data_IF_773905448224
#
_entry.id   IF_773905448224
#
_cell.length_a   1.000
_cell.length_b   1.000
_cell.length_c   1.000
_cell.angle_alpha   90.00
_cell.angle_beta   90.00
_cell.angle_gamma   90.00
#
_symmetry.space_group_name_H-M   'P 1'
#
loop_
_entity.id
_entity.type
_entity.pdbx_description
1 polymer ?
#
# COMPACT_ATOMS: atom_id res chain seq x y z
N UNK A 1 -44.12 -7.31 33.17
CA UNK A 1 -44.90 -6.66 33.58
C UNK A 1 -44.41 -5.28 33.99
N UNK A 2 -44.29 -4.05 33.34
CA UNK A 2 -44.03 -2.86 33.69
C UNK A 2 -42.72 -2.46 34.73
N UNK A 3 -41.76 -2.40 34.17
CA UNK A 3 -40.79 -1.15 35.10
C UNK A 3 -39.77 -0.54 34.06
N UNK A 4 -39.95 -0.88 32.61
CA UNK A 4 -38.61 -0.11 31.86
C UNK A 4 -38.81 0.67 31.16
N UNK A 5 -40.33 1.51 30.63
CA UNK A 5 -40.89 2.69 30.11
C UNK A 5 -40.84 3.87 30.46
N UNK A 6 -40.40 4.27 31.12
CA UNK A 6 -40.91 5.61 32.15
C UNK A 6 -39.46 6.35 32.89
N UNK A 7 -38.48 6.18 32.02
CA UNK A 7 -37.15 6.58 32.40
C UNK A 7 -36.62 7.57 30.83
N UNK A 8 -37.55 7.23 30.01
CA UNK A 8 -36.67 7.76 28.67
C UNK A 8 -37.69 9.47 27.73
N UNK A 9 -38.79 9.66 29.37
CA UNK A 9 -39.25 10.70 28.99
C UNK A 9 -38.49 11.96 29.59
N UNK A 10 -38.43 12.05 30.52
CA UNK A 10 -37.66 12.90 31.01
C UNK A 10 -36.35 13.83 31.27
N UNK A 11 -35.86 13.64 30.04
CA UNK A 11 -34.34 14.46 29.61
C UNK A 11 -34.55 15.14 28.57
N UNK A 12 -35.83 14.92 27.82
CA UNK A 12 -36.09 15.94 26.58
C UNK A 12 -36.58 17.26 26.48
N UNK A 13 -37.12 17.60 28.01
CA UNK A 13 -37.42 18.89 28.17
C UNK A 13 -37.09 20.03 28.84
N UNK A 14 -35.32 19.82 29.19
CA UNK A 14 -34.53 21.15 29.76
C UNK A 14 -33.60 21.28 28.83
N UNK A 15 -33.56 21.10 27.45
CA UNK A 15 -32.85 21.80 26.46
C UNK A 15 -33.34 22.62 25.73
N UNK A 16 -34.92 23.46 26.06
CA UNK A 16 -35.60 24.14 25.10
C UNK A 16 -35.84 25.73 25.91
N UNK A 17 -35.62 25.73 27.13
CA UNK A 17 -35.57 26.83 27.73
C UNK A 17 -34.26 28.00 28.16
N UNK A 18 -33.13 28.02 27.21
CA UNK A 18 -32.26 29.28 27.26
C UNK A 18 -31.90 29.51 25.84
N UNK A 19 -32.91 30.65 24.92
CA UNK A 19 -32.56 31.11 23.55
C UNK A 19 -33.53 32.12 24.12
N UNK A 20 -33.75 32.60 24.51
CA UNK A 20 -34.65 33.99 24.80
C UNK A 20 -34.62 34.75 25.71
N UNK A 21 -33.33 35.59 25.65
CA UNK A 21 -33.75 37.28 26.64
C UNK A 21 -31.81 37.63 26.19
N UNK A 22 -31.75 38.11 25.35
CA UNK A 22 -30.85 39.68 25.42
C UNK A 22 -31.51 40.29 23.94
N UNK A 23 -32.13 40.68 24.32
CA UNK A 23 -32.56 41.95 22.99
C UNK A 23 -32.95 43.23 23.91
N UNK A 24 -32.90 44.31 23.18
CA UNK A 24 -33.21 45.86 24.01
C UNK A 24 -32.60 46.43 25.19
N UNK A 25 -31.20 46.94 24.56
CA UNK A 25 -31.32 48.87 25.27
C UNK A 25 -30.88 49.40 24.26
N UNK A 26 -31.75 50.20 24.13
CA UNK A 26 -32.04 51.35 23.38
C UNK A 26 -31.02 52.88 24.07
N UNK A 27 -30.11 53.69 23.60
CA UNK A 27 -29.46 54.94 24.43
C UNK A 27 -29.34 55.76 23.33
N UNK A 28 -30.48 56.42 22.94
CA UNK A 28 -30.45 57.71 22.45
C UNK A 28 -29.51 59.02 23.30
N UNK A 29 -28.55 59.65 22.43
CA UNK A 29 -28.30 61.06 23.04
C UNK A 29 -27.30 61.35 22.05
N UNK A 30 -27.87 62.74 21.29
CA UNK A 30 -28.09 64.07 21.91
C UNK A 30 -27.24 65.12 20.84
N UNK A 31 -27.63 65.80 20.22
CA UNK A 31 -27.57 67.33 19.03
C UNK A 31 -26.55 67.90 19.92
N UNK A 32 -25.45 68.23 19.55
CA UNK A 32 -25.28 70.16 20.29
C UNK A 32 -24.49 70.65 18.92
N UNK A 33 -25.43 71.48 18.51
CA UNK A 33 -25.19 72.70 16.92
C UNK A 33 -24.02 73.50 17.22
N UNK A 34 -22.98 73.96 17.05
CA UNK A 34 -22.63 74.88 17.13
C UNK A 34 -21.85 75.74 16.18
N UNK A 35 -22.53 76.98 15.90
CA UNK A 35 -22.41 78.02 14.62
C UNK A 35 -21.48 78.67 14.49
N UNK A 36 -20.63 78.64 13.73
CA UNK A 36 -19.18 79.60 13.72
C UNK A 36 -19.45 80.18 12.42
N UNK A 37 -19.91 81.51 11.87
CA UNK A 37 -20.08 82.31 11.31
C UNK A 37 -18.44 82.59 10.72
N UNK A 38 -17.81 82.48 9.61
CA UNK A 38 -15.91 82.90 9.67
C UNK A 38 -16.45 83.51 7.92
N UNK A 39 -15.72 84.59 8.16
CA UNK A 39 -15.86 84.97 6.63
C UNK A 39 -14.68 84.72 5.30
N UNK A 40 -15.74 84.53 4.05
CA UNK A 40 -15.03 84.65 2.75
C UNK A 40 -14.33 85.19 2.66
N UNK A 41 -12.97 84.79 2.61
CA UNK A 41 -11.61 85.44 1.36
C UNK A 41 -11.51 85.01 0.18
N UNK A 42 -12.41 85.39 -0.82
CA UNK A 42 -12.00 84.80 -2.22
C UNK A 42 -10.52 85.16 -2.34
N UNK A 43 -9.86 83.69 -2.49
CA UNK A 43 -8.71 83.40 -3.15
C UNK A 43 -9.45 82.65 -5.01
N UNK A 44 -8.63 82.58 -6.00
CA UNK A 44 -8.86 81.73 -7.16
C UNK A 44 -8.16 80.65 -6.76
N UNK A 45 -9.13 79.61 -7.13
CA UNK A 45 -8.65 78.21 -6.74
C UNK A 45 -8.13 78.03 -8.67
N UNK A 46 -7.03 77.19 -8.56
CA UNK A 46 -6.83 76.66 -9.74
C UNK A 46 -7.01 75.40 -9.39
N UNK A 47 -8.05 74.99 -10.54
CA UNK A 47 -8.34 73.70 -10.96
C UNK A 47 -6.81 72.76 -10.91
N UNK A 48 -7.33 72.03 -9.95
CA UNK A 48 -6.28 70.49 -10.02
C UNK A 48 -7.06 69.46 -10.65
N UNK A 49 -6.83 69.49 -12.22
CA UNK A 49 -6.98 68.31 -12.38
C UNK A 49 -6.88 66.93 -11.84
N UNK A 50 -8.16 66.50 -11.61
CA UNK A 50 -8.16 65.09 -10.60
C UNK A 50 -7.36 64.13 -11.45
N UNK A 51 -5.97 63.32 -10.94
CA UNK A 51 -5.43 62.64 -11.76
C UNK A 51 -6.48 61.15 -11.39
N UNK A 52 -6.85 60.15 -12.52
CA UNK A 52 -7.39 59.04 -12.30
C UNK A 52 -6.92 57.97 -11.46
N UNK A 53 -8.35 57.58 -10.79
CA UNK A 53 -8.09 57.05 -9.56
C UNK A 53 -6.69 55.37 -10.59
N UNK A 54 -5.70 55.16 -9.37
CA UNK A 54 -4.50 54.17 -10.04
C UNK A 54 -5.40 53.15 -9.38
N UNK A 55 -5.97 52.30 -10.84
CA UNK A 55 -5.99 50.61 -10.48
C UNK A 55 -5.51 49.93 -9.69
N UNK A 56 -5.87 49.42 -9.18
CA UNK A 56 -5.27 48.52 -7.87
C UNK A 56 -4.60 47.50 -9.20
N UNK A 57 -3.57 47.44 -9.15
CA UNK A 57 -2.40 46.13 -9.39
C UNK A 57 -3.43 45.00 -8.69
N UNK A 58 -3.90 44.28 -9.70
CA UNK A 58 -3.86 43.04 -9.10
C UNK A 58 -3.18 42.19 -9.13
N UNK A 59 -3.19 41.41 -7.70
CA UNK A 59 -1.94 40.80 -7.45
C UNK A 59 -1.62 39.52 -8.60
N UNK A 60 -0.37 39.43 -8.81
CA UNK A 60 0.36 38.61 -9.28
C UNK A 60 -0.55 37.51 -8.80
N UNK A 61 -0.69 36.23 -9.88
CA UNK A 61 -0.93 34.93 -9.10
C UNK A 61 0.13 34.58 -8.82
N UNK A 62 -0.09 33.93 -7.47
CA UNK A 62 0.70 32.66 -6.61
C UNK A 62 1.42 32.24 -7.42
N UNK A 63 2.03 31.46 -7.81
CA UNK A 63 2.97 29.68 -8.33
C UNK A 63 2.24 29.14 -7.45
N UNK A 64 1.49 28.24 -8.40
CA UNK A 64 1.51 26.89 -7.62
C UNK A 64 2.42 25.82 -7.01
N UNK A 65 2.58 25.21 -5.85
CA UNK A 65 3.12 23.75 -5.67
C UNK A 65 3.34 23.16 -6.44
N UNK A 66 4.12 22.57 -6.30
CA UNK A 66 4.11 20.71 -7.36
C UNK A 66 3.24 20.11 -7.12
N UNK A 67 2.92 20.13 -5.64
CA UNK A 67 1.86 18.89 -5.76
C UNK A 67 0.33 19.79 -6.18
N UNK A 68 0.04 20.85 -6.74
CA UNK A 68 -0.60 21.46 -6.71
C UNK A 68 -0.90 21.54 -8.66
N UNK A 69 0.03 21.74 -8.92
CA UNK A 69 0.74 21.80 -10.66
C UNK A 69 0.20 20.62 -10.73
N UNK A 70 0.71 18.91 -9.85
CA UNK A 70 0.41 17.95 -10.42
C UNK A 70 -1.05 17.75 -10.68
N UNK A 71 -1.54 17.82 -9.63
CA UNK A 71 -3.33 17.89 -9.27
C UNK A 71 -4.06 18.65 -10.55
N UNK A 72 -3.49 19.84 -10.86
CA UNK A 72 -3.97 20.70 -12.11
C UNK A 72 -3.79 19.91 -13.48
N UNK A 73 -3.23 18.71 -13.61
CA UNK A 73 -3.05 17.90 -14.92
C UNK A 73 -4.06 17.00 -15.06
N UNK A 74 -5.20 16.77 -14.05
CA UNK A 74 -5.90 15.79 -13.73
C UNK A 74 -7.72 16.55 -13.75
N UNK A 75 -8.78 15.70 -13.93
CA UNK A 75 -9.49 16.47 -13.62
C UNK A 75 -10.11 14.83 -12.61
N UNK A 76 -9.07 13.88 -12.28
CA UNK A 76 -9.84 13.32 -11.44
C UNK A 76 -9.98 13.47 -10.29
N UNK A 77 -11.72 13.62 -9.20
CA UNK A 77 -11.41 14.01 -7.63
C UNK A 77 -10.97 13.27 -6.83
N UNK A 78 -10.53 11.81 -7.07
CA UNK A 78 -9.49 10.74 -6.27
C UNK A 78 -8.39 10.93 -6.22
N UNK A 79 -8.01 11.97 -7.44
CA UNK A 79 -6.40 11.96 -7.13
C UNK A 79 -6.07 12.53 -6.30
N UNK A 80 -4.71 11.90 -5.68
CA UNK A 80 -3.97 12.36 -4.52
C UNK A 80 -2.31 12.82 -4.66
N UNK A 81 -1.97 14.12 -4.38
CA UNK A 81 -0.40 14.02 -4.64
C UNK A 81 0.03 13.79 -3.39
N UNK A 82 1.12 13.08 -3.62
CA UNK A 82 1.47 12.16 -2.69
C UNK A 82 3.04 13.20 -2.64
N UNK A 83 3.62 13.65 -1.72
CA UNK A 83 5.44 14.66 -1.58
C UNK A 83 5.33 13.53 -0.82
N UNK A 84 7.49 13.86 -0.30
CA UNK A 84 8.00 12.99 0.38
C UNK A 84 9.35 14.16 1.12
N UNK A 85 9.19 14.00 2.38
CA UNK A 85 10.15 14.58 3.41
C UNK A 85 10.70 13.49 3.81
N UNK A 86 11.95 14.36 4.27
CA UNK A 86 12.96 14.08 5.10
C UNK A 86 13.94 14.25 4.91
N UNK A 87 15.54 13.67 5.44
CA UNK A 87 17.46 13.94 5.09
C UNK A 87 17.47 13.48 4.24
N UNK A 88 17.64 14.56 3.44
CA UNK A 88 18.55 13.82 1.85
C UNK A 88 17.21 13.35 1.50
N UNK A 89 16.18 13.81 1.24
CA UNK A 89 15.08 13.25 0.51
C UNK A 89 14.36 15.09 -0.90
N UNK A 90 15.03 14.48 -1.77
CA UNK A 90 14.58 15.53 -3.04
C UNK A 90 14.04 14.37 -4.18
N UNK A 91 12.58 14.09 -4.27
CA UNK A 91 11.64 13.42 -5.14
C UNK A 91 10.53 14.84 -5.13
N UNK A 92 9.97 14.35 -6.71
CA UNK A 92 8.65 14.97 -7.00
C UNK A 92 7.87 14.42 -6.77
N UNK A 93 6.93 14.80 -6.31
CA UNK A 93 5.48 14.66 -5.94
C UNK A 93 4.73 13.33 -6.76
N UNK A 94 4.05 12.28 -6.26
CA UNK A 94 3.61 11.60 -7.53
C UNK A 94 1.89 11.49 -7.05
N UNK A 95 1.10 11.33 -8.24
CA UNK A 95 0.02 10.90 -7.91
C UNK A 95 -0.77 9.38 -7.60
N UNK A 96 -1.35 9.34 -6.77
CA UNK A 96 -2.05 8.60 -6.11
C UNK A 96 -3.78 8.27 -6.04
N UNK A 97 -4.42 7.20 -6.06
CA UNK A 97 -5.87 7.04 -6.25
C UNK A 97 -5.93 6.64 -4.71
N UNK A 98 -6.99 7.84 -4.46
CA UNK A 98 -7.80 8.10 -2.83
C UNK A 98 -8.45 6.30 -2.93
N UNK A 99 -8.52 6.00 -2.05
CA UNK A 99 -9.07 4.88 -1.58
C UNK A 99 -8.62 3.38 -2.48
N UNK A 100 -7.31 3.68 -3.39
CA UNK A 100 -6.84 2.35 -3.72
C UNK A 100 -6.03 2.11 -2.39
N UNK A 101 -4.88 1.24 -3.21
CA UNK A 101 -3.56 0.82 -2.51
C UNK A 101 -2.47 1.69 -2.87
N UNK A 102 -1.27 2.37 -1.77
CA UNK A 102 0.07 3.01 -2.40
C UNK A 102 0.62 2.04 -3.74
N UNK A 103 0.97 2.62 -4.82
CA UNK A 103 1.39 2.01 -5.96
C UNK A 103 3.13 2.89 -6.32
N UNK A 104 3.90 1.82 -6.56
CA UNK A 104 5.13 2.74 -6.92
C UNK A 104 6.02 3.52 -5.80
N UNK A 105 5.39 3.27 -4.74
CA UNK A 105 6.08 4.09 -3.85
C UNK A 105 7.64 4.19 -3.87
N UNK A 106 8.87 5.14 -3.94
CA UNK A 106 10.01 5.12 -4.53
C UNK A 106 10.97 4.54 -3.22
N UNK A 107 12.60 4.37 -3.11
CA UNK A 107 12.66 3.08 -2.45
C UNK A 107 14.15 4.09 -2.45
N UNK A 108 14.20 5.39 -1.79
CA UNK A 108 15.72 6.39 -2.01
C UNK A 108 16.79 5.68 -1.32
N UNK A 109 18.18 5.84 -2.34
CA UNK A 109 19.13 5.08 -1.80
C UNK A 109 19.74 6.85 -1.49
N UNK A 110 20.84 6.20 -0.04
CA UNK A 110 22.09 7.18 0.48
C UNK A 110 22.36 6.37 0.74
N UNK A 111 23.80 6.83 0.67
CA UNK A 111 25.20 6.61 0.54
C UNK A 111 25.32 6.46 2.23
N UNK A 112 26.04 5.40 2.68
CA UNK A 112 25.72 4.63 4.20
C UNK A 112 24.73 4.65 4.89
N UNK A 113 23.59 4.80 4.34
CA UNK A 113 22.03 4.65 5.07
C UNK A 113 21.33 3.59 4.47
N UNK A 114 20.57 2.81 5.10
CA UNK A 114 19.59 2.54 4.78
C UNK A 114 18.18 2.51 5.25
N UNK A 115 17.59 2.52 3.98
CA UNK A 115 16.00 3.20 4.15
C UNK A 115 15.16 2.27 5.02
N UNK A 116 14.22 3.35 5.95
CA UNK A 116 13.26 2.30 7.03
C UNK A 116 11.80 2.81 6.59
N UNK A 117 11.51 3.20 5.51
CA UNK A 117 10.66 3.24 5.14
C UNK A 117 9.87 4.42 4.88
N UNK A 118 8.83 4.73 4.40
CA UNK A 118 7.67 6.04 4.60
C UNK A 118 7.19 5.82 5.74
N UNK A 119 6.50 7.39 6.34
CA UNK A 119 6.01 6.58 7.41
C UNK A 119 4.83 8.44 7.49
N UNK A 120 4.01 7.91 8.16
CA UNK A 120 2.30 9.25 7.98
C UNK A 120 2.73 10.74 8.94
N UNK A 121 3.70 10.22 9.91
CA UNK A 121 4.44 11.57 10.37
C UNK A 121 5.53 11.41 10.52
N UNK A 122 6.15 12.69 10.94
CA UNK A 122 7.71 12.41 10.91
C UNK A 122 8.02 12.57 12.84
N UNK A 123 6.82 12.09 13.64
CA UNK A 123 7.32 11.66 14.55
C UNK A 123 7.09 10.14 14.50
N UNK A 124 6.37 9.62 13.88
CA UNK A 124 6.36 7.89 13.63
C UNK A 124 8.06 7.75 13.09
N UNK A 125 8.01 8.68 11.82
CA UNK A 125 9.56 8.17 11.25
C UNK A 125 10.73 8.26 12.18
N UNK A 126 10.73 9.27 13.36
CA UNK A 126 11.42 9.45 14.46
C UNK A 126 11.99 7.93 15.22
N UNK A 127 11.04 7.45 15.61
CA UNK A 127 10.58 6.11 16.66
C UNK A 127 10.09 4.95 15.37
N UNK A 128 10.47 4.85 14.31
CA UNK A 128 10.41 3.37 13.54
C UNK A 128 8.72 2.75 13.30
N UNK A 129 7.95 3.55 13.90
CA UNK A 129 6.46 3.46 13.99
C UNK A 129 6.03 2.25 12.99
N UNK A 130 6.31 0.67 13.26
CA UNK A 130 5.91 -0.09 11.87
C UNK A 130 4.53 -0.29 11.93
N UNK A 131 2.95 0.60 12.72
CA UNK A 131 2.00 0.26 12.76
C UNK A 131 1.55 1.79 11.51
N UNK A 132 2.65 2.49 12.06
CA UNK A 132 2.49 4.01 10.45
C UNK A 132 3.16 3.72 9.54
N UNK A 133 3.65 2.50 9.51
CA UNK A 133 4.24 2.74 7.80
C UNK A 133 3.60 2.44 6.81
N UNK A 134 4.34 3.02 5.83
CA UNK A 134 3.11 3.27 4.64
C UNK A 134 3.82 2.71 3.82
N UNK A 135 3.38 1.81 2.68
CA UNK A 135 3.81 1.33 1.71
C UNK A 135 2.60 0.53 0.63
N UNK A 136 3.06 -0.26 0.09
CA UNK A 136 1.61 -0.80 -0.72
C UNK A 136 0.64 -1.79 -0.88
N UNK A 137 0.85 -1.93 0.89
CA UNK A 137 -0.24 -2.63 1.30
C UNK A 137 -1.23 -2.18 2.15
N UNK A 138 -1.36 -0.42 2.46
CA UNK A 138 -1.74 0.61 2.87
C UNK A 138 -2.61 1.49 1.51
N UNK A 139 -4.10 1.47 2.52
CA UNK A 139 -5.12 2.20 1.46
C UNK A 139 -4.68 3.58 1.20
N UNK A 140 -3.94 4.54 0.46
CA UNK A 140 -4.16 5.77 -0.26
C UNK A 140 -5.19 6.74 0.85
N UNK A 141 -5.21 7.61 1.45
CA UNK A 141 -5.73 8.41 2.63
C UNK A 141 -5.57 9.72 2.07
N UNK A 142 -5.68 10.56 1.26
CA UNK A 142 -5.56 12.53 1.59
C UNK A 142 -6.22 13.25 2.13
N UNK A 143 -5.86 14.25 2.34
CA UNK A 143 -6.51 15.49 3.23
C UNK A 143 -6.60 16.85 1.95
N UNK A 144 -7.72 17.00 1.16
CA UNK A 144 -7.61 17.46 0.46
C UNK A 144 -6.88 17.52 -1.10
N UNK A 145 -7.07 15.91 -1.24
CA UNK A 145 -6.33 15.35 -2.89
C UNK A 145 -4.83 15.87 -2.51
N UNK A 146 -4.03 15.59 -0.84
CA UNK A 146 -2.75 15.85 -0.84
C UNK A 146 -2.30 14.83 0.29
N UNK A 147 -1.11 14.46 0.25
CA UNK A 147 -0.44 13.71 1.61
C UNK A 147 0.96 13.74 1.29
N UNK A 148 1.42 14.62 2.53
CA UNK A 148 2.76 13.97 2.71
C UNK A 148 3.24 12.47 3.81
N UNK A 149 4.41 11.76 3.10
CA UNK A 149 5.13 11.03 3.67
C UNK A 149 6.28 11.38 4.17
N UNK A 150 6.62 10.69 5.26
CA UNK A 150 8.14 11.34 6.08
C UNK A 150 9.00 9.46 6.30
N UNK A 151 10.18 10.14 5.35
CA UNK A 151 11.43 9.36 5.30
C UNK A 151 11.88 8.60 6.56
N UNK A 152 12.48 7.03 6.40
CA UNK A 152 13.33 7.40 8.23
C UNK A 152 14.67 6.29 7.56
N UNK A 153 15.49 6.49 8.57
CA UNK A 153 16.91 5.97 8.05
C UNK A 153 17.22 5.45 8.92
N UNK A 154 17.90 4.15 8.65
CA UNK A 154 18.65 3.12 10.18
C UNK A 154 20.38 3.42 8.84
N UNK A 155 21.03 2.87 10.17
CA UNK A 155 22.61 2.55 9.08
C UNK A 155 22.86 0.89 9.24
N UNK A 156 23.79 0.84 8.30
CA UNK A 156 23.90 -0.75 7.96
C UNK A 156 23.58 -1.64 9.15
N UNK A 157 24.23 -1.25 10.05
CA UNK A 157 24.98 -2.05 11.30
C UNK A 157 23.38 -2.19 11.77
N UNK A 158 22.74 -1.43 11.99
CA UNK A 158 21.62 -1.42 12.81
C UNK A 158 20.55 -2.21 12.18
N UNK A 159 20.47 -2.15 10.52
CA UNK A 159 19.44 -3.31 9.51
C UNK A 159 20.35 -4.25 9.92
N UNK A 160 21.70 -4.45 10.10
CA UNK A 160 21.92 -6.25 9.99
C UNK A 160 21.36 -7.09 11.78
N UNK A 161 21.83 -5.77 12.69
CA UNK A 161 21.54 -6.31 14.19
C UNK A 161 19.97 -6.96 14.26
N UNK A 162 19.14 -6.49 13.08
CA UNK A 162 17.86 -6.86 13.48
C UNK A 162 17.62 -8.84 12.72
N UNK A 163 18.64 -8.52 12.24
CA UNK A 163 18.64 -10.37 11.74
C UNK A 163 17.70 -10.68 11.20
N UNK A 164 16.08 -9.93 10.67
CA UNK A 164 15.29 -9.94 9.92
C UNK A 164 15.17 -11.43 8.90
N UNK A 165 14.18 -12.42 9.37
CA UNK A 165 13.77 -13.30 8.45
C UNK A 165 12.34 -13.17 7.86
N UNK A 166 12.64 -13.52 6.45
CA UNK A 166 10.95 -12.82 6.23
C UNK A 166 10.56 -14.06 5.87
N UNK A 167 9.55 -14.90 6.27
CA UNK A 167 8.99 -15.55 5.68
C UNK A 167 7.82 -16.10 4.52
N UNK A 168 8.11 -16.05 3.30
CA UNK A 168 7.10 -16.03 1.89
C UNK A 168 6.21 -17.36 2.27
N UNK A 169 4.71 -16.96 2.60
CA UNK A 169 3.78 -18.43 2.83
C UNK A 169 3.21 -18.84 1.25
N UNK A 170 3.66 -20.11 1.07
CA UNK A 170 2.90 -20.87 -0.04
C UNK A 170 1.54 -21.34 -0.14
N UNK A 171 0.62 -20.99 -0.20
CA UNK A 171 -0.52 -22.00 -0.49
C UNK A 171 -0.61 -22.28 -1.96
N UNK A 172 -2.14 -23.03 -1.90
CA UNK A 172 -2.12 -23.11 -3.61
C UNK A 172 -3.80 -23.67 -3.42
N UNK A 173 -4.45 -24.70 -3.05
CA UNK A 173 -6.05 -24.70 -2.99
C UNK A 173 -7.29 -24.45 -1.76
N UNK A 174 -7.95 -24.29 -1.79
CA UNK A 174 -9.12 -24.31 -0.59
C UNK A 174 -10.22 -25.10 -0.68
N UNK A 175 -10.54 -25.50 0.55
CA UNK A 175 -11.50 -26.24 0.95
C UNK A 175 -12.76 -25.94 1.58
N UNK A 176 -13.61 -26.48 1.86
CA UNK A 176 -14.70 -25.98 2.85
C UNK A 176 -15.17 -27.32 3.95
N UNK A 177 -14.17 -28.49 3.35
CA UNK A 177 -14.16 -29.74 4.30
C UNK A 177 -13.25 -29.62 5.66
N UNK A 178 -13.59 -29.44 7.22
CA UNK A 178 -12.52 -29.26 7.76
C UNK A 178 -11.78 -31.10 7.95
N UNK A 179 -11.83 -32.19 7.25
CA UNK A 179 -11.26 -33.03 7.02
C UNK A 179 -10.62 -33.11 6.21
N UNK A 180 -10.58 -32.41 5.06
CA UNK A 180 -9.94 -32.36 3.71
C UNK A 180 -10.65 -33.05 2.81
N UNK A 181 -9.90 -32.66 1.54
CA UNK A 181 -9.81 -33.38 0.38
C UNK A 181 -9.08 -34.84 0.10
N UNK A 182 -9.87 -35.65 -0.25
CA UNK A 182 -9.32 -37.42 -1.33
C UNK A 182 -8.11 -36.93 -2.18
N UNK A 183 -7.43 -37.88 -2.06
CA UNK A 183 -6.73 -37.94 -2.94
C UNK A 183 -4.95 -37.60 -3.33
N UNK A 184 -4.33 -37.74 -3.70
CA UNK A 184 -3.16 -37.32 -3.71
C UNK A 184 -2.45 -35.87 -3.35
N UNK A 185 -3.28 -34.61 -4.11
CA UNK A 185 -3.36 -33.28 -3.92
C UNK A 185 -3.86 -32.87 -2.68
N UNK A 186 -4.32 -34.08 -1.36
CA UNK A 186 -4.55 -33.14 -0.64
C UNK A 186 -4.11 -32.27 0.08
N UNK A 187 -2.10 -32.78 0.31
CA UNK A 187 -1.27 -31.84 0.98
C UNK A 187 -1.82 -30.46 0.34
N UNK A 188 -2.01 -30.11 -0.69
CA UNK A 188 -2.30 -28.79 -1.31
C UNK A 188 -3.36 -27.93 -0.74
N UNK A 189 -4.10 -28.55 -0.33
CA UNK A 189 -5.69 -27.90 0.33
C UNK A 189 -5.07 -27.30 1.69
N UNK A 190 -5.64 -25.74 1.79
CA UNK A 190 -6.00 -25.29 3.55
C UNK A 190 -7.49 -25.27 3.51
N UNK A 191 -7.82 -25.66 4.51
CA UNK A 191 -9.10 -25.21 5.09
C UNK A 191 -9.31 -24.00 5.44
N UNK A 192 -10.46 -24.07 5.16
CA UNK A 192 -10.66 -21.89 4.53
C UNK A 192 -11.03 -21.35 6.39
N UNK A 193 -11.40 -22.34 7.43
CA UNK A 193 -11.05 -21.46 8.32
C UNK A 193 -10.38 -21.44 9.36
N UNK A 194 -9.11 -22.66 9.19
CA UNK A 194 -7.75 -22.44 9.37
C UNK A 194 -6.99 -21.09 8.56
N UNK A 195 -7.51 -20.81 7.15
CA UNK A 195 -7.02 -19.95 6.41
C UNK A 195 -7.36 -18.69 7.10
N UNK A 196 -8.75 -18.57 7.38
CA UNK A 196 -9.82 -17.16 7.93
C UNK A 196 -8.62 -16.65 9.41
N UNK A 197 -8.59 -17.70 9.86
CA UNK A 197 -7.49 -17.81 11.28
C UNK A 197 -6.79 -17.25 11.17
N UNK A 198 -5.53 -17.38 10.15
CA UNK A 198 -4.37 -16.93 9.75
C UNK A 198 -4.04 -15.47 9.05
N UNK A 199 -5.50 -15.23 8.39
CA UNK A 199 -5.27 -13.28 8.19
C UNK A 199 -5.66 -12.60 9.08
N UNK A 200 -6.70 -13.15 9.64
CA UNK A 200 -7.11 -12.38 11.15
C UNK A 200 -6.01 -11.98 12.08
N UNK A 201 -5.32 -13.11 12.20
CA UNK A 201 -4.35 -13.38 12.91
C UNK A 201 -3.00 -11.91 12.39
N UNK A 202 -2.60 -12.11 11.42
CA UNK A 202 -1.27 -11.48 10.51
C UNK A 202 -1.89 -9.88 10.88
N UNK A 203 -3.54 -9.58 10.33
CA UNK A 203 -4.38 -8.32 10.30
C UNK A 203 -4.09 -7.63 11.39
N UNK A 204 -4.26 -8.48 12.87
CA UNK A 204 -4.26 -8.20 14.08
C UNK A 204 -3.15 -7.95 14.78
N UNK A 205 -1.92 -8.80 14.96
CA UNK A 205 -1.11 -8.76 15.56
C UNK A 205 0.18 -7.76 15.02
N UNK A 206 -0.20 -6.84 13.96
CA UNK A 206 0.80 -5.60 13.67
C UNK A 206 1.67 -6.19 12.67
N UNK A 207 1.55 -7.63 12.17
CA UNK A 207 2.21 -8.01 10.99
C UNK A 207 3.01 -7.15 10.24
N UNK A 208 3.44 -6.75 9.38
CA UNK A 208 3.99 -5.58 8.22
C UNK A 208 3.99 -6.43 6.69
N UNK A 209 3.38 -6.51 5.61
CA UNK A 209 2.90 -6.63 4.41
C UNK A 209 3.97 -5.94 3.47
N UNK A 210 5.36 -6.90 3.03
CA UNK A 210 6.05 -6.28 2.33
C UNK A 210 5.62 -5.95 0.86
N UNK A 211 5.80 -5.24 -0.14
CA UNK A 211 6.05 -5.69 -1.25
C UNK A 211 7.03 -5.99 -2.07
N UNK A 212 7.01 -6.67 -3.49
CA UNK A 212 8.28 -7.43 -3.95
C UNK A 212 9.05 -6.55 -4.18
N UNK A 213 9.36 -4.91 -4.48
CA UNK A 213 10.33 -3.97 -4.20
C UNK A 213 10.71 -4.37 -3.13
N UNK A 214 10.30 -3.64 -2.10
CA UNK A 214 10.89 -3.90 -0.95
C UNK A 214 11.66 -5.48 -0.26
N UNK A 215 11.14 -6.69 -1.13
CA UNK A 215 11.89 -7.53 -0.11
C UNK A 215 13.22 -7.49 -1.04
N UNK A 216 12.79 -6.68 -2.57
CA UNK A 216 14.03 -6.75 -3.36
C UNK A 216 14.71 -6.24 -2.70
N UNK A 217 15.16 -5.05 -1.94
CA UNK A 217 15.44 -3.84 -1.69
C UNK A 217 16.21 -4.32 -0.24
N UNK A 218 14.97 -5.19 0.27
CA UNK A 218 15.87 -5.92 1.66
C UNK A 218 16.49 -6.91 1.12
N UNK A 219 17.20 -7.34 0.48
CA UNK A 219 17.77 -9.16 0.34
C UNK A 219 19.16 -7.95 -0.15
N UNK A 220 18.98 -6.91 -0.94
CA UNK A 220 20.22 -6.09 -1.28
C UNK A 220 20.94 -5.27 -0.16
N UNK A 221 19.98 -5.05 1.14
CA UNK A 221 20.81 -4.55 2.13
C UNK A 221 20.45 -2.98 2.12
N UNK A 222 19.75 -2.68 0.98
CA UNK A 222 19.14 -1.09 0.49
C UNK A 222 17.73 -0.62 1.46
N UNK A 223 17.08 -1.72 1.89
CA UNK A 223 15.83 -0.85 2.77
C UNK A 223 15.46 -2.49 4.26
N UNK A 224 15.49 -1.84 4.88
CA UNK A 224 15.04 -2.28 6.27
C UNK A 224 13.36 -3.15 6.62
N UNK A 225 13.79 -4.42 6.61
CA UNK A 225 12.35 -4.90 6.99
C UNK A 225 12.36 -5.47 8.26
N UNK A 226 10.89 -4.92 9.29
CA UNK A 226 10.90 -5.82 10.76
C UNK A 226 10.51 -6.78 10.68
N UNK A 227 11.35 -7.72 11.98
CA UNK A 227 10.99 -9.32 11.50
C UNK A 227 10.18 -9.60 11.31
N UNK A 228 8.85 -8.99 12.03
CA UNK A 228 8.02 -9.25 12.15
C UNK A 228 7.02 -9.12 11.12
N UNK A 229 7.25 -9.63 9.42
CA UNK A 229 6.99 -9.24 8.51
C UNK A 229 6.68 -10.23 7.91
N UNK A 230 6.00 -10.74 7.10
CA UNK A 230 5.62 -11.54 6.10
C UNK A 230 5.23 -11.34 4.59
N UNK A 231 4.96 -12.12 3.88
CA UNK A 231 4.45 -12.46 2.08
C UNK A 231 3.59 -13.66 1.89
N UNK A 232 2.11 -13.66 1.83
CA UNK A 232 1.58 -14.62 1.85
C UNK A 232 1.42 -14.66 -0.11
N UNK A 233 1.00 -16.04 -0.44
CA UNK A 233 1.38 -16.33 -2.01
C UNK A 233 -0.09 -17.45 -2.57
N UNK A 234 -0.40 -17.50 -3.14
CA UNK A 234 -1.06 -18.31 -3.55
C UNK A 234 -0.42 -19.17 -5.30
N UNK A 235 -0.08 -20.00 -5.10
CA UNK A 235 0.33 -20.49 -7.10
C UNK A 235 -0.92 -21.43 -7.34
N UNK A 236 -1.28 -21.23 -8.56
CA UNK A 236 -1.73 -21.56 -10.13
C UNK A 236 -2.78 -20.85 -9.91
N UNK A 237 -3.40 -20.06 -8.97
CA UNK A 237 -4.49 -18.98 -9.15
C UNK A 237 -6.34 -20.12 -9.38
N UNK A 238 -5.92 -21.15 -8.21
CA UNK A 238 -6.77 -22.10 -8.35
C UNK A 238 -8.79 -21.62 -8.49
N UNK A 239 -9.41 -22.24 -8.86
CA UNK A 239 -10.69 -21.27 -8.62
C UNK A 239 -11.45 -21.42 -7.39
N UNK A 240 -10.43 -22.38 -6.53
CA UNK A 240 -11.17 -22.51 -4.87
C UNK A 240 -10.38 -21.12 -4.32
N UNK A 241 -9.13 -20.56 -4.71
CA UNK A 241 -8.70 -19.26 -4.18
C UNK A 241 -9.56 -18.07 -4.71
N UNK A 242 -9.99 -17.97 -6.13
CA UNK A 242 -11.01 -16.71 -5.87
C UNK A 242 -12.12 -17.14 -4.93
N UNK A 243 -12.89 -18.00 -4.98
CA UNK A 243 -14.23 -18.33 -4.89
C UNK A 243 -14.23 -18.45 -3.01
N UNK A 244 -13.30 -19.09 -2.21
CA UNK A 244 -12.56 -18.76 -1.03
C UNK A 244 -11.54 -18.09 -0.30
N UNK A 245 -10.81 -18.18 -0.91
CA UNK A 245 -9.81 -17.68 -0.12
C UNK A 245 -9.82 -15.95 -0.40
N UNK A 246 -9.95 -15.20 -1.21
CA UNK A 246 -10.01 -13.98 -1.94
C UNK A 246 -11.29 -12.87 -1.30
N UNK A 247 -12.17 -13.68 -0.80
CA UNK A 247 -13.04 -13.08 -0.08
C UNK A 247 -12.86 -12.78 1.57
N UNK A 248 -11.77 -13.61 2.09
CA UNK A 248 -11.23 -13.89 3.29
C UNK A 248 -10.19 -12.78 3.57
N UNK A 249 -9.37 -12.62 1.96
CA UNK A 249 -7.85 -11.60 2.12
C UNK A 249 -8.89 -10.27 1.95
N UNK A 250 -9.83 -9.95 1.47
CA UNK A 250 -10.86 -8.80 1.34
C UNK A 250 -11.27 -8.35 2.44
N UNK A 251 -12.05 -9.40 3.44
CA UNK A 251 -12.15 -8.90 4.44
C UNK A 251 -11.43 -8.36 5.58
N UNK A 252 -10.02 -9.28 5.76
CA UNK A 252 -9.06 -9.04 6.76
C UNK A 252 -8.11 -7.35 5.85
N UNK A 253 -8.16 -7.40 5.05
CA UNK A 253 -7.22 -6.05 3.78
C UNK A 253 -6.20 -6.67 3.98
N UNK A 254 -5.58 -8.02 3.37
CA UNK A 254 -4.08 -8.85 4.20
C UNK A 254 -3.96 -8.49 2.19
N UNK A 255 -2.37 -8.16 2.25
CA UNK A 255 -1.91 -7.72 0.66
C UNK A 255 -1.67 -9.18 0.01
N UNK A 256 -1.91 -10.03 -0.83
CA UNK A 256 -1.04 -11.16 -0.97
C UNK A 256 -1.21 -11.40 -2.61
N UNK A 257 -0.11 -12.60 -2.91
CA UNK A 257 0.15 -12.34 -4.14
C UNK A 257 -0.45 -13.83 -4.83
N UNK A 258 -0.97 -13.97 -6.01
CA UNK A 258 -1.10 -15.05 -6.40
C UNK A 258 -0.48 -15.14 -8.07
N UNK A 259 0.13 -16.28 -8.44
CA UNK A 259 1.12 -16.38 -9.17
C UNK A 259 0.00 -17.27 -9.57
N UNK A 260 0.23 -16.66 -10.94
CA UNK A 260 -1.12 -17.66 -12.28
C UNK A 260 -0.20 -17.98 -13.67
N UNK A 261 -0.57 -19.48 -14.01
CA UNK A 261 -0.39 -19.46 -15.63
C UNK A 261 -1.19 -19.22 -16.65
N UNK A 262 -0.58 -17.83 -16.70
CA UNK A 262 -1.23 -17.11 -17.73
C UNK A 262 -1.69 -17.73 -18.87
N UNK A 263 -1.59 -18.87 -19.31
CA UNK A 263 -1.95 -19.60 -21.06
C UNK A 263 -3.76 -20.06 -19.74
N UNK A 264 -3.47 -20.18 -18.71
CA UNK A 264 -5.24 -20.76 -17.90
C UNK A 264 -5.95 -19.51 -17.91
N UNK A 265 -5.14 -18.55 -17.30
CA UNK A 265 -5.91 -17.20 -16.51
C UNK A 265 -5.68 -16.34 -16.23
N UNK A 266 -6.06 -15.21 -17.61
CA UNK A 266 -5.39 -14.10 -17.61
C UNK A 266 -6.36 -12.72 -16.86
N UNK A 267 -7.66 -13.06 -16.08
CA UNK A 267 -8.49 -11.96 -15.73
C UNK A 267 -8.15 -11.47 -14.40
N UNK A 268 -8.52 -10.30 -14.01
CA UNK A 268 -7.98 -9.49 -12.75
C UNK A 268 -8.19 -10.42 -11.90
N UNK A 269 -7.52 -10.55 -10.37
CA UNK A 269 -8.21 -10.86 -9.38
C UNK A 269 -9.55 -9.99 -8.93
N UNK A 270 -10.75 -10.33 -8.03
CA UNK A 270 -11.67 -9.50 -8.17
C UNK A 270 -11.12 -8.49 -6.79
N UNK A 271 -10.11 -8.14 -6.15
CA UNK A 271 -9.87 -8.04 -4.99
C UNK A 271 -8.57 -6.42 -5.34
N UNK A 272 -8.23 -5.68 -4.92
CA UNK A 272 -6.89 -5.01 -4.68
C UNK A 272 -6.03 -5.23 -4.16
N UNK A 273 -6.33 -6.38 -3.23
CA UNK A 273 -5.57 -7.07 -1.92
C UNK A 273 -4.51 -8.06 -2.53
N UNK A 274 -5.14 -8.18 -3.87
CA UNK A 274 -4.15 -9.32 -4.79
C UNK A 274 -3.11 -9.06 -5.32
N UNK A 275 -2.41 -9.13 -5.31
CA UNK A 275 -1.42 -9.34 -6.59
C UNK A 275 -1.07 -10.27 -7.76
N UNK A 276 -1.18 -9.57 -8.89
CA UNK A 276 -0.74 -10.65 -9.84
C UNK A 276 0.63 -10.86 -10.43
N UNK A 277 1.20 -12.03 -10.24
CA UNK A 277 2.37 -12.20 -10.40
C UNK A 277 2.72 -13.89 -11.24
N UNK A 278 3.81 -13.41 -11.81
CA UNK A 278 3.80 -14.86 -13.12
C UNK A 278 4.05 -16.02 -12.14
N UNK A 279 3.30 -17.50 -12.74
CA UNK A 279 3.46 -18.81 -12.72
C UNK A 279 3.88 -19.07 -14.06
N UNK A 280 4.70 -18.10 -14.56
CA UNK A 280 5.05 -18.62 -16.09
C UNK A 280 3.60 -18.64 -17.20
N UNK A 281 3.89 -18.81 -18.58
CA UNK A 281 2.76 -18.94 -19.27
C UNK A 281 2.48 -20.18 -19.42
N UNK A 282 3.08 -21.23 -20.06
CA UNK A 282 2.71 -22.42 -20.48
C UNK A 282 3.55 -23.28 -20.03
N UNK A 283 4.62 -23.41 -18.69
CA UNK A 283 5.53 -23.84 -18.43
C UNK A 283 5.23 -25.20 -16.97
N UNK A 284 3.80 -24.42 -17.02
CA UNK A 284 3.32 -25.54 -15.70
C UNK A 284 3.18 -26.93 -15.94
N UNK A 285 4.05 -27.55 -16.83
CA UNK A 285 3.46 -28.49 -17.55
C UNK A 285 5.07 -29.46 -16.93
N UNK A 286 4.95 -31.17 -16.68
CA UNK A 286 5.61 -32.15 -16.91
C UNK A 286 6.09 -32.40 -18.37
N UNK A 287 8.01 -32.58 -18.36
CA UNK A 287 8.38 -32.92 -19.58
C UNK A 287 8.24 -34.56 -19.28
N UNK A 288 8.77 -35.26 -20.88
CA UNK A 288 8.57 -36.57 -20.88
C UNK A 288 9.45 -37.53 -19.49
N UNK A 289 10.44 -36.92 -19.15
CA UNK A 289 11.48 -37.52 -17.68
C UNK A 289 10.61 -36.98 -16.48
N UNK A 290 9.63 -36.90 -16.56
CA UNK A 290 8.61 -36.04 -14.99
C UNK A 290 8.86 -35.14 -14.83
N UNK A 291 10.24 -34.34 -15.13
CA UNK A 291 10.31 -32.96 -14.94
C UNK A 291 9.48 -31.78 -15.29
N UNK A 292 9.82 -30.03 -14.77
CA UNK A 292 8.62 -29.72 -15.33
C UNK A 292 9.39 -28.93 -16.82
N UNK A 293 9.09 -28.17 -17.43
CA UNK A 293 9.55 -27.54 -18.83
C UNK A 293 10.58 -26.47 -18.24
N UNK A 294 10.95 -25.59 -17.27
CA UNK A 294 11.40 -25.05 -16.30
C UNK A 294 13.32 -25.82 -16.63
N UNK A 295 12.94 -27.06 -16.38
CA UNK A 295 14.51 -27.49 -16.06
C UNK A 295 15.47 -28.22 -16.99
N UNK A 296 13.61 -28.37 -18.42
CA UNK A 296 14.34 -29.04 -19.71
C UNK A 296 14.57 -27.92 -20.63
N UNK A 297 13.81 -26.56 -20.91
CA UNK A 297 13.70 -25.66 -22.11
C UNK A 297 15.36 -25.54 -21.53
N UNK A 298 15.74 -24.27 -22.90
CA UNK A 298 16.98 -23.67 -22.77
C UNK A 298 16.09 -22.13 -22.71
N UNK A 299 17.46 -21.55 -21.94
CA UNK A 299 17.08 -19.87 -21.41
C UNK A 299 16.31 -19.46 -21.96
N UNK A 300 16.39 -19.34 -23.51
CA UNK A 300 15.61 -18.48 -23.97
C UNK A 300 14.17 -19.22 -24.81
N UNK A 301 13.70 -20.17 -24.53
CA UNK A 301 12.40 -20.88 -24.72
C UNK A 301 12.40 -20.25 -23.36
N UNK A 302 12.61 -20.42 -22.04
CA UNK A 302 12.38 -20.03 -20.77
C UNK A 302 11.98 -18.39 -21.12
N UNK A 303 12.77 -17.98 -21.38
CA UNK A 303 12.54 -16.46 -21.20
C UNK A 303 11.43 -15.59 -22.32
N UNK A 304 11.40 -16.46 -23.41
CA UNK A 304 10.34 -16.72 -24.51
C UNK A 304 8.83 -16.47 -23.93
N UNK A 305 8.79 -17.68 -22.66
CA UNK A 305 7.57 -17.94 -22.38
C UNK A 305 7.34 -16.44 -21.18
N UNK A 306 8.25 -16.40 -20.30
CA UNK A 306 8.44 -15.83 -18.96
C UNK A 306 7.99 -14.00 -19.65
N UNK A 307 8.26 -13.94 -21.30
CA UNK A 307 7.88 -12.68 -21.48
C UNK A 307 6.68 -12.42 -21.91
N UNK A 308 6.03 -13.92 -22.55
CA UNK A 308 4.56 -13.58 -22.96
C UNK A 308 3.61 -13.55 -21.65
N UNK A 309 4.11 -14.32 -20.49
CA UNK A 309 3.50 -13.95 -19.03
C UNK A 309 3.54 -12.63 -18.83
N UNK A 310 4.47 -12.20 -18.74
CA UNK A 310 4.96 -10.64 -18.24
C UNK A 310 4.10 -9.75 -18.96
N UNK A 311 3.63 -9.80 -20.42
CA UNK A 311 3.14 -9.04 -21.40
C UNK A 311 1.62 -9.00 -21.21
N UNK A 312 1.29 -9.98 -20.53
CA UNK A 312 -0.11 -10.94 -19.72
C UNK A 312 0.00 -9.51 -18.64
N UNK A 313 0.64 -9.46 -17.87
CA UNK A 313 0.28 -9.45 -16.18
C UNK A 313 0.47 -7.89 -16.44
N UNK A 314 1.56 -7.40 -17.09
CA UNK A 314 1.91 -5.80 -17.23
C UNK A 314 3.23 -5.54 -16.35
N UNK A 315 3.72 -6.51 -15.24
CA UNK A 315 4.50 -6.71 -14.36
C UNK A 315 5.86 -7.57 -14.62
N UNK A 316 6.78 -7.76 -14.00
CA UNK A 316 8.33 -8.50 -13.96
C UNK A 316 9.00 -8.46 -12.70
N UNK A 317 8.50 -7.78 -11.76
CA UNK A 317 8.83 -7.85 -10.71
C UNK A 317 9.81 -9.60 -9.92
N UNK A 318 8.19 -10.72 -10.39
CA UNK A 318 9.14 -11.94 -9.14
C UNK A 318 7.87 -12.89 -9.98
N UNK A 319 8.54 -14.23 -10.66
CA UNK A 319 8.02 -15.54 -10.55
C UNK A 319 7.77 -16.60 -9.36
N UNK A 320 6.60 -17.53 -9.49
CA UNK A 320 7.22 -19.01 -8.44
C UNK A 320 7.56 -19.67 -10.08
N UNK A 321 8.49 -20.51 -9.55
CA UNK A 321 8.50 -22.10 -10.56
C UNK A 321 7.43 -23.01 -10.43
N UNK A 322 7.55 -22.90 -11.72
CA UNK A 322 6.13 -24.39 -11.52
C UNK A 322 6.88 -25.53 -10.76
N UNK A 323 6.34 -26.46 -10.21
CA UNK A 323 6.68 -27.20 -9.23
C UNK A 323 7.79 -27.48 -8.46
N UNK A 324 8.21 -26.03 -8.02
CA UNK A 324 9.57 -25.50 -7.83
C UNK A 324 10.69 -25.92 -8.53
N UNK A 325 10.60 -26.79 -9.86
CA UNK A 325 11.89 -27.04 -10.62
C UNK A 325 12.31 -25.61 -10.94
N UNK A 326 13.94 -25.94 -10.69
CA UNK A 326 14.96 -24.89 -11.47
C UNK A 326 15.87 -24.97 -11.51
N UNK A 327 16.81 -24.61 -12.22
CA UNK A 327 18.56 -24.64 -12.32
C UNK A 327 19.01 -23.63 -12.74
N UNK A 328 20.37 -23.45 -13.38
CA UNK A 328 21.24 -22.53 -13.50
C UNK A 328 20.47 -21.54 -15.09
N UNK A 329 20.02 -22.83 -16.06
CA UNK A 329 19.51 -22.28 -16.95
C UNK A 329 18.24 -21.82 -17.21
N UNK A 330 17.26 -22.21 -15.85
CA UNK A 330 16.04 -21.90 -15.40
C UNK A 330 16.30 -20.45 -15.22
N UNK A 331 17.21 -19.97 -14.17
CA UNK A 331 17.58 -18.62 -13.35
C UNK A 331 18.10 -18.01 -14.78
N UNK A 332 18.98 -18.33 -15.44
CA UNK A 332 19.80 -17.70 -16.68
C UNK A 332 17.64 -16.99 -17.69
N UNK A 333 17.52 -18.02 -17.98
CA UNK A 333 16.24 -17.48 -18.84
C UNK A 333 14.72 -16.25 -17.84
N UNK A 334 15.02 -16.41 -16.85
CA UNK A 334 14.37 -15.19 -15.66
C UNK A 334 15.14 -14.26 -15.70
N UNK A 335 15.91 -14.19 -16.02
CA UNK A 335 17.24 -12.78 -16.08
C UNK A 335 17.04 -12.60 -17.03
N UNK A 336 16.82 -12.80 -18.44
CA UNK A 336 16.89 -12.85 -19.60
C UNK A 336 15.62 -12.16 -19.74
N UNK A 337 14.32 -12.60 -19.20
CA UNK A 337 13.21 -11.83 -19.30
C UNK A 337 13.13 -11.18 -18.36
N UNK A 338 14.08 -10.30 -17.90
CA UNK A 338 13.81 -8.89 -16.93
C UNK A 338 13.51 -9.05 -15.24
N UNK A 339 12.78 -11.07 -15.16
CA UNK A 339 12.34 -10.84 -13.74
C UNK A 339 13.64 -10.89 -12.53
N UNK A 340 13.25 -9.95 -11.61
CA UNK A 340 14.08 -9.85 -10.66
C UNK A 340 14.64 -11.22 -9.70
N UNK A 341 13.16 -11.63 -9.49
CA UNK A 341 13.24 -12.49 -8.52
C UNK A 341 12.57 -13.86 -9.01
N UNK A 342 12.72 -14.97 -8.54
CA UNK A 342 11.89 -16.27 -8.43
C UNK A 342 11.91 -16.99 -7.21
N UNK A 343 10.42 -17.26 -6.89
CA UNK A 343 10.60 -18.75 -5.80
C UNK A 343 10.61 -19.78 -6.07
N UNK A 344 11.06 -20.29 -4.97
CA UNK A 344 11.45 -21.78 -4.93
C UNK A 344 9.98 -22.53 -4.20
N UNK A 345 9.99 -24.10 -3.98
CA UNK A 345 9.35 -24.46 -2.90
C UNK A 345 10.54 -25.05 -1.50
N UNK A 346 11.65 -24.96 -1.60
CA UNK A 346 12.30 -24.68 -0.41
C UNK A 346 12.63 -24.25 0.53
N UNK A 347 12.36 -24.89 1.79
CA UNK A 347 11.81 -24.32 3.44
C UNK A 347 13.06 -23.61 3.63
N UNK A 348 12.40 -22.67 3.80
CA UNK A 348 13.37 -21.28 4.71
C UNK A 348 12.51 -20.19 4.68
N UNK A 349 13.46 -19.14 5.40
CA UNK A 349 12.70 -17.28 5.01
C UNK A 349 14.21 -16.24 4.42
N UNK A 350 13.50 -15.36 3.71
CA UNK A 350 14.36 -14.70 2.87
C UNK A 350 15.37 -13.17 3.76
N UNK A 351 16.81 -13.39 3.80
CA UNK A 351 17.68 -12.43 4.52
C UNK A 351 18.07 -11.63 3.69
N UNK A 352 19.06 -10.89 3.99
CA UNK A 352 19.72 -9.75 3.62
C UNK A 352 20.47 -10.81 2.95
N UNK A 353 20.90 -11.16 1.43
CA UNK A 353 22.09 -11.35 0.86
C UNK A 353 21.02 -12.88 -0.02
N UNK A 354 20.09 -13.25 0.80
CA UNK A 354 19.63 -14.21 -0.60
C UNK A 354 19.66 -14.04 -1.25
N UNK A 355 19.31 -15.39 -2.29
CA UNK A 355 19.74 -15.38 -3.87
C UNK A 355 18.59 -14.66 -4.47
N UNK A 356 17.59 -14.04 -5.32
CA UNK A 356 16.81 -13.36 -5.57
C UNK A 356 16.19 -14.38 -6.56
N UNK A 357 17.21 -15.36 -7.24
CA UNK A 357 16.67 -16.12 -7.95
C UNK A 357 15.94 -17.75 -7.74
N UNK A 358 15.93 -17.61 -6.49
CA UNK A 358 16.37 -19.04 -5.58
C UNK A 358 15.35 -18.35 -4.20
N UNK A 359 14.03 -17.76 -4.02
CA UNK A 359 13.19 -17.22 -2.57
C UNK A 359 12.86 -18.66 -2.06
N UNK A 360 13.09 -18.82 -0.74
CA UNK A 360 12.81 -19.93 -0.07
C UNK A 360 10.99 -19.56 0.48
N UNK A 361 10.75 -20.65 1.02
CA UNK A 361 8.82 -20.32 1.54
C UNK A 361 8.93 -21.26 2.61
N UNK A 362 7.32 -20.65 2.84
CA UNK A 362 7.17 -21.77 4.31
C UNK A 362 5.81 -21.88 3.23
N UNK A 363 5.97 -23.96 3.48
CA UNK A 363 4.78 -24.02 2.56
C UNK A 363 3.51 -24.13 3.79
N UNK A 364 2.51 -24.27 3.23
CA UNK A 364 1.08 -24.20 3.63
C UNK A 364 0.82 -25.61 3.38
N UNK A 365 0.73 -26.75 4.04
CA UNK A 365 0.01 -27.95 3.67
C UNK A 365 -1.54 -28.02 4.56
N UNK A 366 -1.82 -28.70 4.46
CA UNK A 366 -3.41 -29.61 5.05
C UNK A 366 -3.23 -29.89 6.46
N UNK A 367 -4.21 -29.38 7.21
CA UNK A 367 -4.13 -29.14 8.74
C UNK A 367 -3.36 -28.66 9.15
N UNK A 368 -2.71 -27.93 8.46
CA UNK A 368 -1.52 -26.67 9.46
C UNK A 368 -2.24 -25.26 9.72
N UNK A 369 -3.24 -25.42 11.11
CA UNK A 369 -3.93 -24.41 11.34
C UNK A 369 -3.32 -23.31 12.39
N UNK A 370 -3.79 -21.99 12.87
CA UNK A 370 -3.36 -21.07 13.43
C UNK A 370 -1.84 -21.56 13.98
N UNK A 371 -2.08 -22.47 15.73
CA UNK A 371 -1.07 -22.43 16.29
C UNK A 371 0.57 -22.58 15.54
N UNK A 372 0.26 -24.05 14.22
CA UNK A 372 1.26 -24.00 13.68
C UNK A 372 1.94 -23.15 12.61
N UNK A 373 0.99 -22.15 12.42
CA UNK A 373 1.51 -21.05 11.46
C UNK A 373 2.62 -20.19 12.24
N UNK A 374 2.01 -19.74 13.56
CA UNK A 374 2.61 -19.02 14.15
C UNK A 374 3.86 -19.33 14.73
N UNK A 375 4.12 -20.70 15.34
CA UNK A 375 5.64 -21.22 15.25
C UNK A 375 6.07 -21.29 14.58
N UNK A 376 5.73 -20.76 13.01
CA UNK A 376 6.64 -20.43 11.66
C UNK A 376 7.26 -19.02 11.46
N UNK A 377 6.28 -18.11 11.90
CA UNK A 377 6.35 -16.79 11.29
C UNK A 377 6.46 -15.94 12.53
N UNK A 378 6.85 -16.57 13.69
CA UNK A 378 7.08 -15.44 14.72
C UNK A 378 5.73 -15.09 15.49
#
# INVERSE_FOLDING_TARGET
>A
MDAASSRAAARSRRRRRRRLAFGLTIGALALVAVVAVAAVVLTPQATAEAAPPRRAATPAPVPLTPSEALLAETDDPLACAVTFSGDGIELEPMLQQQGGLYAGLPIPAQDGRVFAGWYATAEDAEVFDVASRINGSRVVECAEQQRELFAAWKTPEENAAEDAGIPILMYHQFTTRPEGEDGWLRGNYAYIGDFDAQMEHIATTGFYLPTWDELSAFIDGRLFLPAHSVIITDDDADQTWFDLAVPVVERHQVLTTSFMVTAYRQDPPPSVYVLRRSHTHDMHQAGDNGRGRMENWSADEIAADLNTSGDILGVREVIAYPFGHHNDTAKQGVALAGYEMARTIEPGVVRIGTDKLALPVVRIDYGMGLDALVSRIG
#
